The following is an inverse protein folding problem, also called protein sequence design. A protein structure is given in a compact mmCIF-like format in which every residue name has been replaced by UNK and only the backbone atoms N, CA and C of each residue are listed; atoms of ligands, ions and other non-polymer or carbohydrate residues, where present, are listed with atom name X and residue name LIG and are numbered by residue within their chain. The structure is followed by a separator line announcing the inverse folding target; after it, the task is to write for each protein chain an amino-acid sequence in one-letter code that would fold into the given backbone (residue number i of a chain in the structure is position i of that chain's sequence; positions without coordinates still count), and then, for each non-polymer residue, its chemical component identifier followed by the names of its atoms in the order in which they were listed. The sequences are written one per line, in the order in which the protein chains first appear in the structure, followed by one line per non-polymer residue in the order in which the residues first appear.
data_IF_020036163590
#
_entry.id   IF_020036163590
#
_cell.length_a   1.000
_cell.length_b   1.000
_cell.length_c   1.000
_cell.angle_alpha   90.00
_cell.angle_beta   90.00
_cell.angle_gamma   90.00
#
_symmetry.space_group_name_H-M   'P 1'
#
loop_
_entity.id
_entity.type
_entity.pdbx_description
1 polymer ?
#
# COMPACT_ATOMS: atom_id res chain seq x y z
N UNK A 1 -8.73 27.21 33.64
CA UNK A 1 -8.78 25.83 33.30
C UNK A 1 -9.34 25.51 32.54
N UNK A 2 -9.33 25.61 31.22
CA UNK A 2 -10.47 25.59 30.57
C UNK A 2 -11.39 24.32 30.60
N UNK A 3 -12.64 24.64 30.41
CA UNK A 3 -13.75 23.56 30.25
C UNK A 3 -14.38 22.74 29.07
N UNK A 4 -12.79 22.27 28.75
CA UNK A 4 -12.67 21.30 27.69
C UNK A 4 -13.30 20.10 27.87
N UNK A 5 -14.24 20.10 26.90
CA UNK A 5 -15.48 18.61 27.40
C UNK A 5 -15.12 17.46 26.60
N UNK A 6 -15.12 15.96 26.74
CA UNK A 6 -15.04 15.36 25.46
C UNK A 6 -16.30 15.51 24.24
N UNK A 7 -17.39 16.46 24.31
CA UNK A 7 -17.92 16.94 23.44
C UNK A 7 -17.34 17.95 22.94
N UNK A 8 -16.27 18.79 22.68
CA UNK A 8 -16.17 19.80 21.94
C UNK A 8 -15.15 19.38 21.45
N UNK A 9 -14.18 18.34 22.62
CA UNK A 9 -13.36 17.65 21.48
C UNK A 9 -13.22 16.48 20.21
N UNK A 10 -14.67 16.27 20.41
CA UNK A 10 -14.71 15.18 19.58
C UNK A 10 -15.59 15.98 18.27
N UNK A 11 -16.09 17.62 18.51
CA UNK A 11 -16.52 18.16 17.82
C UNK A 11 -15.13 18.59 16.84
N UNK A 12 -14.22 19.35 17.16
CA UNK A 12 -12.63 19.97 16.69
C UNK A 12 -12.00 18.29 16.05
N UNK A 13 -12.23 17.19 16.88
CA UNK A 13 -11.69 16.13 16.06
C UNK A 13 -12.07 15.80 15.03
N UNK A 14 -13.72 15.76 14.61
CA UNK A 14 -14.19 15.58 13.20
C UNK A 14 -14.05 16.74 12.40
N UNK A 15 -14.18 18.05 13.04
CA UNK A 15 -14.21 18.72 11.74
C UNK A 15 -12.14 18.76 11.23
N UNK A 16 -11.57 18.12 12.37
CA UNK A 16 -10.04 18.28 11.30
C UNK A 16 -10.24 16.93 10.64
N UNK A 17 -10.26 16.31 11.21
CA UNK A 17 -10.49 15.05 10.34
C UNK A 17 -10.93 14.80 8.79
N UNK A 18 -11.89 16.13 8.68
CA UNK A 18 -12.81 15.94 7.52
C UNK A 18 -12.09 16.80 6.86
N UNK A 19 -11.36 18.01 7.59
CA UNK A 19 -10.37 19.18 6.91
C UNK A 19 -9.02 18.36 6.22
N UNK A 20 -8.56 17.32 6.73
CA UNK A 20 -7.84 16.96 6.09
C UNK A 20 -8.02 15.44 5.17
N UNK A 21 -9.43 15.23 5.22
CA UNK A 21 -9.79 14.34 3.98
C UNK A 21 -10.30 14.54 3.27
N UNK A 22 -10.81 16.04 2.55
CA UNK A 22 -11.08 16.80 1.56
C UNK A 22 -9.81 17.28 1.19
N UNK A 23 -8.43 17.59 1.85
CA UNK A 23 -7.20 18.18 1.11
C UNK A 23 -6.44 16.86 0.35
N UNK A 24 -7.07 15.43 1.18
CA UNK A 24 -6.07 14.32 0.51
C UNK A 24 -7.08 14.19 -0.94
N UNK A 25 -8.45 14.35 -0.72
CA UNK A 25 -9.28 14.44 -1.79
C UNK A 25 -8.60 15.02 -3.15
N UNK A 26 -8.87 16.15 -2.97
CA UNK A 26 -8.40 17.42 -3.49
C UNK A 26 -6.91 17.04 -4.47
N UNK A 27 -5.73 16.46 -3.58
CA UNK A 27 -4.55 16.48 -4.04
C UNK A 27 -4.42 14.95 -5.31
N UNK A 28 -5.47 14.22 -4.63
CA UNK A 28 -5.25 12.94 -5.39
C UNK A 28 -6.24 13.32 -6.53
N UNK A 29 -6.73 14.00 -6.76
CA UNK A 29 -7.63 14.47 -7.98
C UNK A 29 -6.66 14.96 -8.45
N UNK A 30 -5.80 16.11 -7.95
CA UNK A 30 -4.57 16.86 -9.25
C UNK A 30 -3.67 15.99 -9.30
N UNK A 31 -3.04 14.94 -8.74
CA UNK A 31 -2.65 14.36 -8.58
C UNK A 31 -2.91 13.18 -10.07
N UNK A 32 -4.22 12.53 -9.90
CA UNK A 32 -4.07 11.65 -10.93
C UNK A 32 -4.52 12.63 -12.53
N UNK A 33 -5.21 13.57 -12.50
CA UNK A 33 -4.74 14.69 -13.71
C UNK A 33 -3.53 14.64 -14.24
N UNK A 34 -2.24 14.67 -13.62
CA UNK A 34 -0.91 14.22 -14.08
C UNK A 34 -0.49 13.29 -14.22
N UNK A 35 -0.56 12.53 -13.50
CA UNK A 35 -0.75 11.21 -13.94
C UNK A 35 -1.07 10.85 -15.28
N UNK A 36 -2.19 10.66 -15.61
CA UNK A 36 -2.92 10.88 -16.89
C UNK A 36 -1.87 11.50 -17.88
N UNK A 37 -1.31 12.69 -17.26
CA UNK A 37 -0.43 13.57 -18.67
C UNK A 37 0.32 12.81 -18.79
N UNK A 38 1.31 12.30 -17.54
CA UNK A 38 2.56 11.93 -17.81
C UNK A 38 2.51 10.10 -18.29
N UNK A 39 1.19 9.50 -18.67
CA UNK A 39 0.96 8.00 -19.20
C UNK A 39 1.27 8.54 -20.27
N UNK A 40 0.26 9.58 -21.05
CA UNK A 40 0.14 9.80 -22.47
C UNK A 40 1.66 10.37 -23.26
N UNK A 41 2.40 11.27 -22.23
CA UNK A 41 3.80 11.55 -22.90
C UNK A 41 4.20 9.90 -22.72
N UNK A 42 4.34 9.47 -21.64
CA UNK A 42 5.16 8.16 -21.50
C UNK A 42 4.73 6.92 -22.56
N UNK A 43 3.70 6.66 -23.38
CA UNK A 43 3.49 5.93 -24.22
C UNK A 43 3.92 6.70 -25.54
N UNK A 44 3.85 7.98 -26.04
CA UNK A 44 4.23 8.69 -26.89
C UNK A 44 5.72 8.54 -27.10
N UNK A 45 6.37 9.00 -25.95
CA UNK A 45 7.65 8.46 -25.93
C UNK A 45 8.32 6.70 -26.20
N UNK A 46 7.65 5.57 -26.10
CA UNK A 46 7.52 4.32 -26.20
C UNK A 46 7.84 4.14 -27.33
N UNK A 47 6.49 5.10 -28.39
CA UNK A 47 6.26 4.73 -29.67
C UNK A 47 7.47 5.14 -30.04
N UNK A 48 8.29 6.42 -29.83
CA UNK A 48 9.22 7.17 -30.79
C UNK A 48 10.69 5.90 -30.28
N UNK A 49 10.70 5.59 -29.30
CA UNK A 49 11.84 4.24 -29.22
C UNK A 49 11.65 3.15 -30.03
N UNK A 50 10.42 2.39 -30.13
CA UNK A 50 10.67 1.55 -31.11
C UNK A 50 10.54 1.91 -31.82
N UNK A 51 10.35 2.56 -32.87
CA UNK A 51 10.08 3.26 -34.31
C UNK A 51 11.93 3.81 -34.48
N UNK A 52 12.42 4.04 -33.63
CA UNK A 52 14.00 4.16 -33.73
C UNK A 52 14.49 2.96 -33.60
N UNK A 53 13.95 2.30 -32.99
CA UNK A 53 15.13 0.51 -32.22
C UNK A 53 15.85 1.17 -31.39
N UNK A 54 15.93 1.87 -30.62
CA UNK A 54 16.08 2.24 -29.60
C UNK A 54 15.85 2.10 -28.18
N UNK A 55 16.85 1.61 -26.99
CA UNK A 55 16.42 1.62 -25.65
C UNK A 55 16.66 2.54 -24.65
N UNK A 56 17.20 3.56 -25.48
CA UNK A 56 18.17 4.82 -24.45
C UNK A 56 18.20 5.91 -26.08
N UNK A 57 17.51 7.07 -25.36
CA UNK A 57 17.71 8.17 -26.29
C UNK A 57 17.79 9.46 -25.17
N UNK A 58 18.81 10.05 -25.95
CA UNK A 58 19.47 11.58 -24.97
C UNK A 58 18.69 12.60 -25.45
N UNK A 59 18.52 13.23 -25.17
CA UNK A 59 17.69 14.82 -25.19
C UNK A 59 18.20 15.53 -24.52
N UNK A 60 18.07 16.99 -24.91
CA UNK A 60 18.67 18.27 -24.25
C UNK A 60 17.79 18.11 -23.04
N UNK A 61 17.18 17.74 -22.27
CA UNK A 61 16.27 17.65 -21.02
C UNK A 61 16.17 16.48 -20.08
N UNK A 62 16.97 15.52 -21.15
CA UNK A 62 17.32 14.33 -20.12
C UNK A 62 17.63 12.71 -20.71
N UNK A 63 17.45 12.04 -19.92
CA UNK A 63 17.60 10.18 -21.35
C UNK A 63 16.50 9.69 -21.01
N UNK A 64 15.99 9.50 -22.18
CA UNK A 64 14.82 8.55 -22.25
C UNK A 64 14.79 7.05 -22.37
N UNK A 65 15.04 6.19 -21.45
CA UNK A 65 15.51 4.80 -21.29
C UNK A 65 13.69 4.14 -21.34
N UNK A 66 13.97 3.34 -22.24
CA UNK A 66 12.90 1.59 -22.57
C UNK A 66 13.49 0.87 -21.56
N UNK A 67 12.28 0.58 -20.70
CA UNK A 67 12.69 -1.05 -19.65
C UNK A 67 11.39 -1.94 -19.86
N UNK A 68 12.24 -3.01 -19.46
CA UNK A 68 10.98 -4.18 -18.97
C UNK A 68 10.57 -4.62 -18.34
N UNK A 69 9.23 -3.81 -17.55
CA UNK A 69 9.07 -4.23 -16.08
C UNK A 69 8.23 -5.57 -16.27
N UNK A 70 8.56 -6.08 -15.21
CA UNK A 70 7.97 -7.59 -15.46
C UNK A 70 7.12 -7.87 -13.53
N UNK A 71 6.37 -8.40 -14.18
CA UNK A 71 5.44 -8.68 -12.79
C UNK A 71 5.21 -9.77 -12.41
N UNK A 72 5.12 -10.55 -10.91
CA UNK A 72 4.97 -12.08 -11.07
C UNK A 72 3.53 -11.97 -9.87
N UNK A 73 2.85 -12.96 -10.24
CA UNK A 73 1.55 -13.05 -9.28
C UNK A 73 0.77 -14.44 -9.61
N UNK A 74 -0.14 -14.56 -8.83
CA UNK A 74 -0.27 -16.18 -9.15
C UNK A 74 -1.75 -16.06 -9.06
N UNK A 75 -2.30 -16.88 -9.73
CA UNK A 75 -4.32 -17.56 -9.51
C UNK A 75 -4.52 -18.68 -8.53
N UNK A 76 -3.48 -19.82 -8.34
CA UNK A 76 -3.24 -20.80 -7.56
C UNK A 76 -2.10 -20.55 -6.92
N UNK A 77 -2.64 -20.37 -5.15
CA UNK A 77 -2.29 -20.36 -4.30
C UNK A 77 -1.91 -21.90 -3.92
N UNK A 78 -2.43 -22.98 -3.63
CA UNK A 78 -2.09 -24.26 -3.68
C UNK A 78 -0.90 -24.34 -4.30
N UNK A 79 -1.04 -24.27 -5.92
CA UNK A 79 0.45 -24.60 -6.39
C UNK A 79 1.93 -23.74 -6.15
N UNK A 80 1.69 -22.98 -5.59
CA UNK A 80 2.53 -21.91 -5.12
C UNK A 80 2.86 -22.58 -3.57
N UNK A 81 1.92 -22.69 -2.65
CA UNK A 81 2.80 -23.29 -1.60
C UNK A 81 4.05 -24.68 -1.72
N UNK A 82 2.96 -25.67 -2.57
CA UNK A 82 3.58 -26.84 -2.95
C UNK A 82 4.88 -26.87 -3.64
N UNK A 83 5.16 -25.45 -4.70
CA UNK A 83 6.50 -25.21 -5.12
C UNK A 83 7.57 -24.53 -4.03
N UNK A 84 7.22 -23.84 -3.19
CA UNK A 84 7.41 -23.24 -1.93
C UNK A 84 8.16 -24.50 -1.21
N UNK A 85 7.33 -25.69 -0.90
CA UNK A 85 7.69 -26.61 0.21
C UNK A 85 8.60 -27.23 -0.67
N UNK A 86 8.51 -27.60 -1.81
CA UNK A 86 9.34 -28.51 -2.30
C UNK A 86 10.53 -27.82 -2.77
N UNK A 87 10.72 -26.34 -3.01
CA UNK A 87 12.21 -26.38 -3.12
C UNK A 87 13.06 -25.59 -1.69
N UNK A 88 12.22 -25.68 -0.79
CA UNK A 88 12.13 -25.13 0.58
C UNK A 88 12.83 -23.11 0.71
N UNK A 89 12.20 -22.73 -0.52
CA UNK A 89 12.24 -21.23 -0.57
C UNK A 89 11.08 -20.34 0.01
N UNK A 90 10.56 -20.32 1.16
CA UNK A 90 9.76 -19.61 1.90
C UNK A 90 9.53 -17.97 1.81
N UNK A 91 11.36 -17.38 1.36
CA UNK A 91 11.28 -16.27 0.83
C UNK A 91 10.87 -15.88 -0.55
N UNK A 92 10.07 -16.58 -0.85
CA UNK A 92 9.71 -16.31 -2.33
C UNK A 92 8.05 -14.90 -1.70
N UNK A 93 8.09 -15.12 -0.53
CA UNK A 93 6.74 -14.71 0.14
C UNK A 93 6.97 -13.51 0.83
N UNK A 94 6.24 -12.52 0.52
CA UNK A 94 6.52 -11.45 1.78
C UNK A 94 6.62 -11.34 3.43
N UNK A 95 7.58 -11.45 4.11
CA UNK A 95 7.78 -11.38 5.51
C UNK A 95 6.45 -10.78 6.24
N UNK A 96 5.81 -10.54 6.75
CA UNK A 96 4.52 -10.13 6.44
C UNK A 96 3.58 -11.35 7.16
N UNK A 97 2.79 -10.82 8.93
CA UNK A 97 1.65 -11.79 9.88
C UNK A 97 0.73 -10.66 9.29
N UNK A 98 -0.33 -11.92 9.23
CA UNK A 98 -1.66 -11.65 8.80
C UNK A 98 -2.01 -11.46 10.32
N UNK A 99 -2.60 -10.42 10.84
CA UNK A 99 -3.23 -9.88 12.02
C UNK A 99 -4.29 -10.57 12.48
N UNK A 100 -5.42 -10.77 11.67
CA UNK A 100 -6.70 -11.68 12.40
C UNK A 100 -6.09 -12.60 12.11
N UNK A 101 -5.72 -13.42 11.30
CA UNK A 101 -5.43 -14.97 11.34
C UNK A 101 -4.19 -15.54 12.46
N UNK A 102 -3.34 -14.40 12.90
CA UNK A 102 -2.67 -14.99 14.08
C UNK A 102 -3.16 -15.20 14.56
N UNK A 103 -4.00 -13.71 15.37
CA UNK A 103 -5.30 -13.61 16.39
C UNK A 103 -5.92 -14.50 16.95
N UNK A 104 -7.06 -15.47 15.59
CA UNK A 104 -7.59 -16.24 15.63
C UNK A 104 -6.56 -17.49 16.06
N UNK A 105 -5.90 -17.81 15.29
CA UNK A 105 -5.05 -18.72 15.45
C UNK A 105 -4.02 -19.46 17.12
N UNK A 106 -3.85 -18.10 17.43
CA UNK A 106 -3.25 -18.08 18.90
C UNK A 106 -4.84 -18.12 19.83
N UNK A 107 -6.09 -18.11 19.44
CA UNK A 107 -7.30 -18.13 20.63
C UNK A 107 -7.75 -19.53 20.39
N UNK A 108 -7.35 -20.16 19.37
CA UNK A 108 -7.17 -21.49 18.87
C UNK A 108 -6.74 -22.61 19.85
N UNK A 109 -5.07 -21.85 20.23
CA UNK A 109 -3.91 -22.43 20.81
C UNK A 109 -3.49 -21.70 21.53
N UNK A 110 -4.43 -21.75 22.67
CA UNK A 110 -3.84 -20.69 23.95
C UNK A 110 -2.90 -21.10 24.90
N UNK A 111 -1.97 -22.45 24.89
CA UNK A 111 -1.07 -22.72 25.09
C UNK A 111 0.21 -22.57 24.47
N UNK A 112 0.38 -22.04 23.34
CA UNK A 112 0.46 -21.71 22.49
C UNK A 112 1.67 -20.35 22.48
N UNK A 113 3.05 -20.26 22.25
CA UNK A 113 3.09 -19.43 22.90
C UNK A 113 5.20 -19.26 21.46
N UNK A 114 4.36 -19.47 20.28
CA UNK A 114 5.35 -18.88 19.06
C UNK A 114 6.39 -18.16 19.32
N UNK A 115 8.07 -19.25 19.55
CA UNK A 115 8.82 -18.28 19.32
C UNK A 115 9.22 -17.14 17.98
N UNK A 116 9.74 -15.99 17.72
CA UNK A 116 10.21 -15.02 17.56
C UNK A 116 8.74 -14.49 17.28
N UNK A 117 7.20 -14.36 17.64
CA UNK A 117 6.37 -13.85 17.47
C UNK A 117 6.54 -12.59 18.38
N UNK A 118 6.52 -11.39 18.38
CA UNK A 118 6.43 -10.04 19.13
C UNK A 118 4.99 -9.78 19.30
N UNK A 119 3.98 -9.73 20.80
CA UNK A 119 2.83 -8.86 20.45
C UNK A 119 3.09 -7.80 21.83
N UNK A 120 1.98 -6.98 21.08
CA UNK A 120 1.75 -5.53 21.90
C UNK A 120 0.63 -5.45 22.03
N UNK A 121 -0.02 -4.23 22.79
CA UNK A 121 -1.72 -3.86 23.00
C UNK A 121 -1.09 -2.88 23.41
N UNK A 122 -2.20 -1.61 23.02
CA UNK A 122 -2.37 -0.33 23.74
C UNK A 122 -4.21 0.01 23.27
N UNK A 123 -4.76 0.58 24.07
CA UNK A 123 -5.77 1.48 24.07
C UNK A 123 -5.69 2.86 22.88
N UNK A 124 -6.64 2.18 22.28
CA UNK A 124 -6.85 3.70 21.26
C UNK A 124 -8.47 4.25 21.63
N UNK A 125 -8.17 5.56 20.35
CA UNK A 125 -9.53 6.29 20.57
C UNK A 125 -9.93 5.91 19.33
N UNK A 126 -11.40 6.01 19.02
CA UNK A 126 -11.97 6.21 17.67
C UNK A 126 -12.90 7.12 17.86
N UNK A 127 -12.74 8.13 16.77
CA UNK A 127 -14.89 9.01 17.25
C UNK A 127 -15.34 8.65 15.58
N UNK A 128 -16.73 8.24 16.94
CA UNK A 128 -17.41 8.38 15.45
C UNK A 128 -18.62 8.91 15.16
N UNK A 129 -18.60 10.06 13.84
CA UNK A 129 -20.01 10.91 13.64
C UNK A 129 -21.29 10.62 14.78
N UNK A 130 -21.91 11.58 14.95
CA UNK A 130 -23.40 11.08 16.12
C UNK A 130 -24.46 10.64 14.71
N UNK A 131 -25.25 9.69 14.56
CA UNK A 131 -26.51 9.51 14.40
C UNK A 131 -27.79 10.86 13.97
#
# INVERSE_FOLDING_TARGET
MSDITADKLASVYIKIRDKRAAILQEYEKQDNTLKEQLELISNELLEICKKAGAESLRTAHGTVMRSIKTRYWTSDWGAMYDLIREHEVPQLLEQRIHQTNIKNFLQDHPDLHPAGLNQDSKYTISVRRAK
#
